data_IF_084411823918
#
_entry.id   IF_084411823918
#
_cell.length_a   1.000
_cell.length_b   1.000
_cell.length_c   1.000
_cell.angle_alpha   90.00
_cell.angle_beta   90.00
_cell.angle_gamma   90.00
#
_symmetry.space_group_name_H-M   'P 1'
#
loop_
_entity.id
_entity.type
_entity.pdbx_description
1 polymer ?
#
# COMPACT_ATOMS: atom_id res chain seq x y z
N UNK A 1 -62.81 43.92 7.04
CA UNK A 1 -61.65 44.96 7.21
C UNK A 1 -60.65 43.47 7.42
N UNK A 2 -61.40 41.94 7.79
CA UNK A 2 -60.00 40.75 8.09
C UNK A 2 -59.53 40.23 6.54
N UNK A 3 -60.52 40.46 5.21
CA UNK A 3 -59.73 40.35 4.14
C UNK A 3 -58.76 41.18 3.32
N UNK A 4 -58.61 42.76 3.67
CA UNK A 4 -57.74 43.50 3.13
C UNK A 4 -56.38 43.24 3.97
N UNK A 5 -56.68 42.69 5.23
CA UNK A 5 -55.39 42.49 6.33
C UNK A 5 -54.84 41.45 6.06
N UNK A 6 -55.58 40.23 5.33
CA UNK A 6 -54.97 38.84 5.17
C UNK A 6 -54.23 39.00 3.69
N UNK A 7 -54.64 39.81 2.80
CA UNK A 7 -54.24 40.75 1.31
C UNK A 7 -53.06 41.14 1.41
N UNK A 8 -52.85 41.94 2.74
CA UNK A 8 -51.48 42.75 2.97
C UNK A 8 -50.18 41.48 3.60
N UNK A 9 -50.95 40.72 4.83
CA UNK A 9 -50.11 39.61 5.42
C UNK A 9 -49.57 38.72 4.40
N UNK A 10 -50.38 38.32 3.56
CA UNK A 10 -50.17 37.74 2.33
C UNK A 10 -48.92 38.13 1.36
N UNK A 11 -48.86 39.23 0.99
CA UNK A 11 -48.28 39.93 -0.42
C UNK A 11 -46.60 39.79 0.67
N UNK A 12 -46.65 40.11 1.94
CA UNK A 12 -45.70 40.65 2.78
C UNK A 12 -45.07 39.27 3.15
N UNK A 13 -45.69 37.93 3.17
CA UNK A 13 -44.64 36.54 3.34
C UNK A 13 -44.69 36.57 2.16
N UNK A 14 -44.86 36.67 0.86
CA UNK A 14 -44.61 36.15 -0.59
C UNK A 14 -42.87 36.92 -0.80
N UNK A 15 -43.76 38.35 -0.57
CA UNK A 15 -41.96 39.05 -0.88
C UNK A 15 -40.84 38.74 0.08
N UNK A 16 -41.08 38.43 1.36
CA UNK A 16 -40.09 37.84 2.31
C UNK A 16 -39.50 36.38 1.61
N UNK A 17 -40.55 35.39 1.44
CA UNK A 17 -40.05 34.23 1.27
C UNK A 17 -39.45 34.33 -0.41
N UNK A 18 -39.59 34.92 -1.40
CA UNK A 18 -39.52 35.47 -2.41
C UNK A 18 -37.72 35.91 -2.16
N UNK A 19 -37.86 36.94 -1.36
CA UNK A 19 -36.04 37.29 -1.13
C UNK A 19 -35.26 36.51 -0.90
N UNK A 20 -35.53 35.65 0.19
CA UNK A 20 -35.07 34.37 1.07
C UNK A 20 -34.45 33.57 -0.34
N UNK A 21 -35.33 32.91 -1.00
CA UNK A 21 -35.41 32.12 -2.09
C UNK A 21 -34.45 32.70 -3.12
N UNK A 22 -34.50 33.93 -3.80
CA UNK A 22 -33.61 34.75 -4.59
C UNK A 22 -32.07 35.07 -3.64
N UNK A 23 -31.87 35.30 -2.76
CA UNK A 23 -30.59 35.17 -2.17
C UNK A 23 -29.59 33.76 -1.40
N UNK A 24 -30.41 32.96 -1.61
CA UNK A 24 -30.04 31.46 -1.54
C UNK A 24 -29.48 30.96 -2.68
N UNK A 25 -30.08 31.26 -3.97
CA UNK A 25 -29.17 30.54 -5.12
C UNK A 25 -28.34 32.09 -6.00
N UNK A 26 -28.32 33.36 -5.23
CA UNK A 26 -27.18 34.31 -5.43
C UNK A 26 -25.80 33.58 -4.65
N UNK A 27 -26.00 33.51 -3.13
CA UNK A 27 -25.09 32.72 -2.31
C UNK A 27 -24.21 31.58 -2.38
N UNK A 28 -25.12 30.69 -2.88
CA UNK A 28 -24.84 29.33 -3.11
C UNK A 28 -23.74 29.39 -4.36
N UNK A 29 -23.99 30.19 -5.42
CA UNK A 29 -22.73 30.38 -6.48
C UNK A 29 -21.86 31.16 -5.98
N UNK A 30 -21.67 32.17 -5.87
CA UNK A 30 -20.95 33.21 -5.12
C UNK A 30 -20.37 33.13 -4.16
N UNK A 31 -20.98 32.84 -3.09
CA UNK A 31 -20.23 33.05 -1.51
C UNK A 31 -19.87 32.12 -1.26
N UNK A 32 -19.64 30.55 -1.69
CA UNK A 32 -19.93 29.57 -0.68
C UNK A 32 -17.47 29.54 -0.57
N UNK A 33 -17.06 29.07 0.75
CA UNK A 33 -15.79 29.66 0.96
C UNK A 33 -15.37 28.51 -0.05
N UNK A 34 -14.16 28.94 -0.25
CA UNK A 34 -12.83 28.33 -1.53
C UNK A 34 -11.92 27.56 -0.68
N UNK A 35 -11.28 26.79 -0.70
CA UNK A 35 -9.64 25.69 -0.65
C UNK A 35 -8.81 26.96 -1.44
N UNK A 36 -8.15 27.71 -0.70
CA UNK A 36 -6.92 28.31 -1.06
C UNK A 36 -5.66 27.60 -0.32
N UNK A 37 -5.77 26.03 -1.03
CA UNK A 37 -4.65 25.50 -0.57
C UNK A 37 -3.33 25.43 -1.85
N UNK A 38 -2.14 25.17 -1.73
CA UNK A 38 -1.22 24.52 -2.64
C UNK A 38 -0.52 23.07 -2.14
N UNK A 39 -1.37 22.69 -3.37
CA UNK A 39 -0.98 21.03 -3.35
C UNK A 39 -0.87 20.66 -4.97
N UNK A 40 -0.35 19.52 -4.87
CA UNK A 40 -0.03 18.72 -6.29
C UNK A 40 -0.90 18.15 -6.38
N UNK A 41 -1.95 18.23 -7.76
CA UNK A 41 -3.03 18.29 -8.27
C UNK A 41 -2.33 16.17 -8.59
N UNK A 42 -3.17 15.28 -8.76
CA UNK A 42 -2.73 14.04 -9.31
C UNK A 42 -4.00 13.61 -9.86
N UNK A 43 -4.08 13.00 -10.88
CA UNK A 43 -5.81 12.66 -11.61
C UNK A 43 -5.51 11.13 -11.67
N UNK A 44 -6.89 10.25 -11.77
CA UNK A 44 -6.79 9.13 -11.65
C UNK A 44 -5.78 8.04 -12.17
N UNK A 45 -4.99 6.80 -12.01
CA UNK A 45 -4.12 6.37 -12.94
C UNK A 45 -3.02 7.01 -13.87
N UNK A 46 -2.91 8.56 -13.36
CA UNK A 46 -1.39 9.22 -13.48
C UNK A 46 -0.61 8.94 -12.79
N UNK A 47 0.57 9.25 -13.16
CA UNK A 47 1.86 9.49 -12.04
C UNK A 47 2.18 11.10 -12.24
N UNK A 48 2.54 10.95 -11.50
CA UNK A 48 3.54 12.49 -10.79
C UNK A 48 4.38 12.62 -10.17
N UNK A 49 5.28 13.53 -10.16
CA UNK A 49 6.91 13.68 -9.33
C UNK A 49 6.40 14.47 -7.72
N UNK A 50 6.62 14.14 -6.83
CA UNK A 50 6.68 14.67 -5.96
C UNK A 50 8.07 14.42 -5.05
N UNK A 51 8.60 15.73 -4.60
CA UNK A 51 10.18 15.44 -4.54
C UNK A 51 10.80 15.05 -5.72
N UNK A 52 12.00 13.95 -5.29
CA UNK A 52 12.41 13.15 -5.99
C UNK A 52 11.78 12.21 -6.41
N UNK A 53 10.83 11.40 -5.91
CA UNK A 53 10.13 9.75 -6.06
C UNK A 53 8.62 10.81 -7.53
N UNK A 54 8.89 9.34 -8.06
CA UNK A 54 7.62 8.96 -9.24
C UNK A 54 6.43 8.21 -8.26
N UNK A 55 5.13 8.85 -8.14
CA UNK A 55 4.17 7.65 -7.77
C UNK A 55 3.42 7.83 -8.63
N UNK A 56 2.57 6.60 -8.58
CA UNK A 56 1.29 6.31 -9.53
C UNK A 56 0.27 6.42 -8.52
N UNK A 57 -0.97 7.43 -8.86
CA UNK A 57 -2.16 7.37 -8.20
C UNK A 57 -3.18 6.15 -8.97
N UNK A 58 -3.05 5.20 -7.98
CA UNK A 58 -3.98 4.21 -8.16
C UNK A 58 -5.59 4.74 -7.84
N UNK A 59 -6.78 4.32 -8.96
CA UNK A 59 -7.88 4.95 -8.89
C UNK A 59 -8.32 5.28 -7.93
N UNK A 60 -9.06 6.64 -8.01
CA UNK A 60 -10.02 6.96 -6.80
C UNK A 60 -11.48 6.12 -6.67
N UNK A 61 -11.71 5.60 -5.61
CA UNK A 61 -12.59 5.22 -5.46
C UNK A 61 -13.42 5.18 -4.30
N UNK A 62 -15.06 5.35 -4.05
CA UNK A 62 -16.05 5.73 -3.23
C UNK A 62 -15.91 4.06 -2.07
N UNK A 63 -15.66 4.43 -1.01
CA UNK A 63 -16.21 3.03 -0.15
C UNK A 63 -18.14 2.93 0.16
N UNK A 64 -18.48 1.56 0.29
CA UNK A 64 -19.68 1.29 0.37
C UNK A 64 -19.84 2.24 2.04
N UNK A 65 -20.82 3.32 2.05
CA UNK A 65 -21.24 4.15 3.40
C UNK A 65 -22.34 3.10 4.15
N UNK A 66 -22.77 3.15 5.54
CA UNK A 66 -23.70 2.25 6.31
C UNK A 66 -25.01 3.90 6.15
N UNK A 67 -26.18 2.42 5.68
CA UNK A 67 -27.35 3.38 5.95
C UNK A 67 -27.22 4.65 5.09
N UNK A 68 -27.08 4.73 3.61
CA UNK A 68 -27.37 5.63 3.23
C UNK A 68 -26.53 6.88 3.58
N UNK A 69 -25.21 6.97 4.43
CA UNK A 69 -24.14 8.18 4.68
C UNK A 69 -23.56 7.41 3.04
N UNK A 70 -23.49 8.71 2.12
CA UNK A 70 -22.30 8.46 0.97
C UNK A 70 -21.06 7.86 1.47
N UNK A 71 -20.43 7.08 1.16
CA UNK A 71 -19.39 7.10 1.52
C UNK A 71 -18.05 7.31 1.21
N UNK A 72 -17.14 7.38 1.65
CA UNK A 72 -15.91 8.26 1.76
C UNK A 72 -14.73 7.60 0.29
N UNK A 73 -14.03 8.87 -0.08
CA UNK A 73 -13.28 8.43 -0.82
C UNK A 73 -11.96 8.14 -0.64
N UNK A 74 -11.56 6.88 -1.49
CA UNK A 74 -10.14 6.20 -1.02
C UNK A 74 -9.24 5.99 -2.11
N UNK A 75 -8.04 6.22 -1.88
CA UNK A 75 -7.22 6.07 -3.33
C UNK A 75 -5.48 5.32 -2.56
N UNK A 76 -4.75 5.05 -3.56
CA UNK A 76 -3.61 4.42 -3.17
C UNK A 76 -2.57 4.98 -4.03
N UNK A 77 -1.20 5.72 -3.42
CA UNK A 77 -0.09 6.09 -4.21
C UNK A 77 0.84 4.79 -4.26
N UNK A 78 1.35 4.57 -5.08
CA UNK A 78 2.27 3.81 -5.21
C UNK A 78 3.46 3.70 -5.86
N UNK A 79 4.91 3.80 -5.28
CA UNK A 79 6.05 4.28 -5.97
C UNK A 79 7.07 2.84 -5.79
N UNK A 80 7.86 2.63 -6.57
CA UNK A 80 9.36 1.92 -6.73
C UNK A 80 10.63 2.41 -5.95
N UNK A 81 10.82 1.98 -4.94
CA UNK A 81 12.49 2.09 -4.00
C UNK A 81 13.47 1.61 -4.90
N UNK A 82 13.42 1.88 -6.11
CA UNK A 82 14.71 1.29 -6.71
C UNK A 82 16.22 1.00 -6.08
N UNK A 83 16.63 1.98 -4.71
CA UNK A 83 17.74 2.04 -3.83
C UNK A 83 17.27 1.02 -2.87
N UNK A 84 16.55 0.01 -2.71
CA UNK A 84 16.14 -1.08 -1.98
C UNK A 84 17.40 -2.15 -1.97
N UNK A 85 17.80 -2.32 -0.72
CA UNK A 85 18.92 -3.34 -0.65
C UNK A 85 18.37 -5.34 -0.36
N UNK A 86 18.15 -5.66 -1.21
CA UNK A 86 18.11 -7.28 -0.84
C UNK A 86 18.83 -7.61 0.33
N UNK A 87 18.40 -8.31 1.49
CA UNK A 87 19.35 -8.95 2.24
C UNK A 87 18.93 -10.80 2.06
N UNK A 88 19.75 -11.79 2.60
CA UNK A 88 19.82 -13.15 2.61
C UNK A 88 20.42 -13.63 3.23
N UNK A 89 20.32 -15.11 3.75
CA UNK A 89 21.29 -15.61 5.21
C UNK A 89 21.37 -17.33 4.32
N UNK A 90 22.28 -17.55 4.18
CA UNK A 90 22.93 -19.25 4.27
C UNK A 90 23.41 -19.65 5.33
N UNK A 91 22.53 -20.66 6.12
CA UNK A 91 22.93 -21.41 7.20
C UNK A 91 24.60 -22.28 7.04
N UNK A 92 25.60 -22.24 7.88
CA UNK A 92 26.13 -22.91 8.05
C UNK A 92 25.66 -24.86 7.83
N UNK A 93 25.95 -25.62 7.14
CA UNK A 93 25.16 -26.79 6.94
C UNK A 93 24.55 -27.12 6.58
N UNK A 94 23.85 -26.31 5.63
CA UNK A 94 22.55 -26.09 4.72
C UNK A 94 23.05 -26.24 3.40
N UNK A 95 22.08 -27.23 2.62
CA UNK A 95 21.90 -26.88 1.30
C UNK A 95 21.51 -25.55 0.28
N UNK A 96 22.76 -25.56 -0.85
CA UNK A 96 22.19 -24.16 -1.26
C UNK A 96 22.54 -24.65 -2.70
N UNK A 97 21.97 -23.87 -3.59
CA UNK A 97 22.10 -24.29 -5.34
C UNK A 97 23.04 -23.12 -5.39
N UNK A 98 24.30 -23.92 -6.60
CA UNK A 98 24.96 -23.01 -7.21
C UNK A 98 25.31 -23.55 -8.60
N UNK A 99 25.35 -22.80 -9.33
CA UNK A 99 25.58 -23.19 -10.79
C UNK A 99 25.24 -24.24 -11.04
N UNK A 100 23.39 -24.55 -10.68
CA UNK A 100 22.22 -25.05 -11.00
C UNK A 100 22.73 -27.30 -10.29
N UNK A 101 23.94 -26.60 -9.75
CA UNK A 101 24.49 -28.20 -8.67
C UNK A 101 24.19 -27.64 -7.10
N UNK A 102 23.43 -28.82 -6.44
CA UNK A 102 23.39 -29.09 -4.94
C UNK A 102 24.61 -28.65 -4.12
N UNK A 103 24.84 -27.77 -2.96
CA UNK A 103 26.09 -27.99 -2.04
C UNK A 103 26.25 -27.78 -0.75
N UNK A 104 26.60 -28.53 0.20
CA UNK A 104 26.71 -28.27 1.12
C UNK A 104 27.43 -26.88 1.33
N UNK A 105 26.75 -25.92 2.50
CA UNK A 105 27.67 -24.76 2.86
C UNK A 105 28.93 -25.25 4.35
N UNK A 106 29.56 -25.23 4.13
CA UNK A 106 30.62 -25.53 5.27
C UNK A 106 31.44 -23.89 5.47
N UNK A 107 31.10 -23.34 7.03
CA UNK A 107 32.15 -22.50 7.42
C UNK A 107 32.99 -22.85 8.37
N UNK A 108 33.93 -22.59 8.28
CA UNK A 108 35.21 -22.83 9.90
C UNK A 108 34.59 -22.48 11.21
N UNK A 109 34.91 -22.93 11.88
CA UNK A 109 34.02 -22.97 13.55
C UNK A 109 35.58 -21.98 14.21
N UNK A 110 36.07 -21.28 13.26
CA UNK A 110 37.33 -20.35 13.62
C UNK A 110 36.74 -19.11 14.20
N UNK A 111 37.24 -18.15 14.72
CA UNK A 111 37.01 -16.49 15.22
C UNK A 111 37.70 -15.47 13.44
N UNK A 112 36.96 -14.60 12.94
CA UNK A 112 37.57 -14.34 11.87
C UNK A 112 37.55 -14.68 10.43
N UNK A 113 36.66 -15.86 10.63
CA UNK A 113 35.80 -16.39 9.14
C UNK A 113 35.94 -15.10 8.44
N UNK A 114 35.94 -14.97 6.84
CA UNK A 114 35.64 -14.42 5.87
C UNK A 114 35.31 -14.92 4.62
N UNK A 115 35.05 -16.25 4.57
CA UNK A 115 34.81 -17.33 3.53
C UNK A 115 34.40 -18.23 4.04
N UNK A 116 33.66 -19.08 2.73
CA UNK A 116 33.06 -20.47 3.23
C UNK A 116 33.15 -20.94 1.90
N UNK A 117 33.00 -22.75 2.63
CA UNK A 117 33.69 -23.60 1.08
C UNK A 117 32.08 -24.25 0.94
N UNK A 118 31.40 -24.13 -0.41
CA UNK A 118 30.56 -25.36 -0.86
C UNK A 118 31.12 -26.54 -1.14
N UNK A 119 30.28 -28.03 -0.54
CA UNK A 119 31.07 -29.49 -0.66
C UNK A 119 30.11 -29.52 -2.18
N UNK A 120 30.46 -30.34 -3.11
CA UNK A 120 29.39 -30.61 -4.12
C UNK A 120 28.73 -31.97 -3.25
N UNK A 121 27.11 -31.73 -3.68
CA UNK A 121 26.34 -33.01 -2.97
C UNK A 121 26.33 -34.56 -4.01
N UNK A 122 27.24 -35.40 -3.89
CA UNK A 122 27.12 -36.46 -4.83
C UNK A 122 26.31 -37.13 -4.88
N UNK A 123 25.56 -37.44 -6.00
CA UNK A 123 24.63 -38.10 -5.96
C UNK A 123 25.00 -40.17 -6.01
N UNK A 124 25.29 -40.24 -4.80
CA UNK A 124 25.75 -41.69 -4.85
C UNK A 124 24.98 -42.78 -5.47
N UNK A 125 23.43 -42.66 -6.09
CA UNK A 125 22.18 -43.50 -6.59
C UNK A 125 23.40 -43.67 -8.32
N UNK A 126 23.75 -42.59 -8.96
CA UNK A 126 24.10 -42.26 -9.82
C UNK A 126 25.68 -43.00 -10.35
N UNK A 127 26.23 -42.48 -9.12
CA UNK A 127 27.79 -42.87 -9.04
C UNK A 127 27.62 -44.93 -8.98
N UNK A 128 26.91 -45.00 -8.34
CA UNK A 128 27.04 -47.07 -8.11
C UNK A 128 26.04 -47.15 -9.48
N UNK A 129 25.36 -46.82 -9.65
CA UNK A 129 24.63 -46.86 -11.27
C UNK A 129 25.68 -47.23 -12.88
N UNK A 130 26.77 -46.25 -12.61
CA UNK A 130 27.62 -46.35 -13.31
C UNK A 130 28.99 -47.16 -13.45
N UNK A 131 28.89 -47.91 -12.17
CA UNK A 131 29.77 -49.09 -11.79
C UNK A 131 29.20 -50.35 -12.30
N UNK A 132 29.40 -51.11 -13.16
CA UNK A 132 29.26 -52.51 -13.41
C UNK A 132 29.65 -53.44 -12.18
N UNK A 133 30.82 -52.76 -11.70
CA UNK A 133 31.19 -54.12 -10.69
C UNK A 133 30.76 -53.77 -9.24
N UNK A 134 29.74 -53.14 -8.88
CA UNK A 134 29.10 -52.82 -7.54
C UNK A 134 27.98 -52.46 -7.60
N UNK A 135 27.09 -53.29 -6.67
CA UNK A 135 25.53 -53.32 -6.53
C UNK A 135 24.94 -51.63 -6.78
N UNK A 136 23.79 -51.22 -7.46
CA UNK A 136 23.29 -49.72 -7.19
C UNK A 136 22.57 -49.37 -6.13
N UNK A 137 23.06 -49.98 -5.04
CA UNK A 137 22.16 -49.69 -3.65
C UNK A 137 23.50 -50.22 -2.60
N UNK A 138 23.10 -49.28 -1.61
CA UNK A 138 24.11 -49.31 -0.69
C UNK A 138 23.72 -50.73 0.58
N UNK A 139 24.75 -51.23 1.30
CA UNK A 139 24.50 -52.00 2.00
C UNK A 139 24.89 -50.91 3.72
N UNK A 140 23.78 -51.55 4.93
CA UNK A 140 24.43 -50.98 6.04
C UNK A 140 24.54 -51.84 7.13
N UNK A 141 25.72 -52.17 7.59
CA UNK A 141 26.42 -52.50 8.90
C UNK A 141 27.05 -51.71 9.35
N UNK A 142 26.64 -51.92 11.11
CA UNK A 142 27.09 -51.45 12.34
C UNK A 142 26.90 -49.68 11.91
N UNK A 143 26.11 -49.51 11.53
CA UNK A 143 25.76 -47.84 11.51
C UNK A 143 26.89 -47.30 10.05
N UNK A 144 27.39 -47.78 9.49
CA UNK A 144 28.45 -47.50 8.58
C UNK A 144 27.51 -48.02 7.14
N UNK A 145 27.27 -47.01 6.08
CA UNK A 145 27.16 -47.72 4.87
C UNK A 145 28.81 -48.28 4.20
N UNK A 146 28.43 -49.10 3.05
CA UNK A 146 29.02 -49.91 2.48
C UNK A 146 28.66 -49.96 0.69
N UNK A 147 29.42 -50.27 -0.15
CA UNK A 147 29.44 -50.61 -1.29
C UNK A 147 29.79 -52.02 -1.46
N UNK A 148 29.04 -52.66 -2.40
CA UNK A 148 28.84 -54.53 -2.57
C UNK A 148 29.32 -54.63 -3.71
N UNK A 149 30.19 -55.20 -4.34
CA UNK A 149 30.83 -55.73 -5.18
C UNK A 149 30.11 -57.22 -5.58
N UNK A 150 29.52 -57.26 -6.67
CA UNK A 150 28.68 -57.82 -7.38
C UNK A 150 29.40 -59.62 -7.44
N UNK A 151 31.14 -59.71 -7.98
CA UNK A 151 31.44 -60.91 -8.29
C UNK A 151 31.83 -61.36 -7.37
N UNK A 152 31.89 -61.37 -5.64
CA UNK A 152 32.42 -62.03 -4.90
C UNK A 152 31.80 -61.55 -3.60
N UNK A 153 30.60 -60.43 -3.33
CA UNK A 153 29.99 -60.28 -2.20
C UNK A 153 30.86 -59.51 -0.84
N UNK A 154 32.29 -59.38 -1.33
CA UNK A 154 32.53 -58.12 -0.76
C UNK A 154 32.73 -56.57 -0.45
N UNK A 155 32.35 -56.37 0.55
CA UNK A 155 32.21 -54.61 0.67
C UNK A 155 33.21 -53.77 1.15
N UNK A 156 33.13 -52.46 0.64
CA UNK A 156 34.24 -51.34 1.22
C UNK A 156 32.75 -49.91 1.57
N UNK A 157 33.53 -49.99 2.81
CA UNK A 157 33.22 -48.32 3.23
C UNK A 157 32.59 -47.10 2.06
N UNK A 158 31.60 -46.81 2.17
CA UNK A 158 31.26 -45.98 1.04
C UNK A 158 31.89 -44.84 0.89
N UNK A 159 32.55 -44.00 2.23
CA UNK A 159 33.18 -43.09 1.89
C UNK A 159 34.85 -43.29 1.55
N UNK A 160 35.41 -44.40 1.54
CA UNK A 160 36.39 -44.94 0.52
C UNK A 160 36.18 -44.99 -0.56
N UNK A 161 34.91 -45.56 -1.26
CA UNK A 161 34.96 -45.81 -2.58
C UNK A 161 34.28 -44.74 -3.25
N UNK A 162 33.43 -43.74 -2.54
CA UNK A 162 33.10 -42.14 -3.82
C UNK A 162 34.57 -41.85 -3.77
N UNK A 163 34.42 -40.59 -4.83
CA UNK A 163 35.22 -40.24 -5.12
C UNK A 163 35.41 -38.58 -3.89
N UNK A 164 36.24 -38.02 -3.82
CA UNK A 164 36.61 -36.83 -3.28
C UNK A 164 35.51 -35.83 -3.79
N UNK A 165 34.40 -35.38 -3.14
CA UNK A 165 33.78 -34.14 -3.48
C UNK A 165 34.52 -32.80 -4.05
N UNK A 166 33.51 -31.91 -5.19
CA UNK A 166 33.99 -30.99 -5.58
C UNK A 166 33.85 -29.69 -4.42
N UNK A 167 34.98 -29.22 -4.02
CA UNK A 167 35.19 -28.05 -3.40
C UNK A 167 35.63 -26.65 -3.65
N UNK A 168 34.40 -25.72 -3.35
CA UNK A 168 34.69 -24.40 -3.68
C UNK A 168 34.75 -23.18 -2.64
N UNK A 169 36.09 -22.43 -2.63
CA UNK A 169 35.85 -21.81 -1.47
C UNK A 169 35.31 -19.97 -2.54
N UNK A 170 34.47 -19.72 -1.42
CA UNK A 170 33.73 -18.24 -1.89
C UNK A 170 34.00 -17.02 -0.37
N UNK A 171 34.77 -15.82 -0.77
CA UNK A 171 35.06 -15.18 0.05
C UNK A 171 34.28 -14.15 0.18
N UNK A 172 34.15 -13.02 1.68
CA UNK A 172 33.60 -11.74 1.57
C UNK A 172 33.57 -11.05 0.49
N UNK A 173 33.34 -10.21 0.04
CA UNK A 173 32.75 -9.03 -0.71
C UNK A 173 33.34 -9.75 -2.58
N UNK A 174 32.80 -11.04 -2.73
CA UNK A 174 32.13 -11.97 -3.92
C UNK A 174 30.96 -11.70 -4.07
N UNK A 175 30.67 -12.23 -5.64
CA UNK A 175 29.38 -12.25 -6.09
C UNK A 175 29.12 -13.76 -6.04
N UNK A 176 27.65 -14.36 -5.42
CA UNK A 176 27.05 -15.27 -5.03
C UNK A 176 25.66 -15.25 -5.93
N UNK A 177 25.15 -16.64 -7.18
CA UNK A 177 24.04 -16.70 -6.83
C UNK A 177 22.77 -16.65 -5.87
N UNK A 178 22.07 -15.86 -5.42
CA UNK A 178 20.70 -16.79 -4.44
C UNK A 178 19.44 -16.04 -4.84
N UNK A 179 18.61 -16.73 -4.70
CA UNK A 179 16.85 -16.89 -5.63
C UNK A 179 17.28 -16.50 -6.64
N UNK A 180 17.99 -16.28 -7.81
CA UNK A 180 17.69 -15.51 -8.82
C UNK A 180 17.98 -14.21 -8.76
N UNK A 181 19.26 -13.57 -8.26
CA UNK A 181 19.48 -12.80 -8.14
C UNK A 181 21.65 -12.33 -8.07
N UNK A 182 22.23 -11.82 -8.36
CA UNK A 182 23.44 -11.44 -8.21
C UNK A 182 23.54 -11.04 -6.89
N UNK A 183 24.21 -11.76 -5.81
CA UNK A 183 24.09 -10.91 -4.41
C UNK A 183 25.69 -10.83 -4.01
N UNK A 184 26.09 -10.14 -3.35
CA UNK A 184 27.17 -10.05 -2.71
C UNK A 184 27.10 -10.72 -1.22
N UNK A 185 28.58 -11.14 -0.97
CA UNK A 185 29.00 -11.83 0.37
C UNK A 185 29.25 -10.82 1.21
N UNK A 186 28.23 -10.39 1.95
CA UNK A 186 28.97 -9.29 2.76
C UNK A 186 29.18 -9.62 4.12
N UNK A 187 29.10 -10.52 4.71
CA UNK A 187 29.68 -11.41 6.02
C UNK A 187 29.55 -12.73 6.02
N UNK A 188 30.82 -13.06 6.68
CA UNK A 188 30.31 -14.95 7.04
C UNK A 188 30.92 -14.83 8.55
N UNK A 189 29.84 -16.15 9.19
CA UNK A 189 29.94 -15.94 10.38
C UNK A 189 29.96 -17.81 10.77
N UNK A 190 30.74 -18.47 12.03
CA UNK A 190 30.69 -19.84 11.82
C UNK A 190 29.24 -20.41 11.73
N UNK A 191 28.04 -19.19 12.06
CA UNK A 191 26.92 -20.29 11.61
C UNK A 191 25.74 -20.05 10.19
N UNK A 192 26.57 -18.65 9.90
CA UNK A 192 25.79 -18.21 8.64
C UNK A 192 26.21 -17.39 7.62
N UNK A 193 26.13 -17.09 6.30
CA UNK A 193 26.79 -16.38 5.35
C UNK A 193 25.74 -15.34 4.84
N UNK A 194 25.95 -14.00 5.08
CA UNK A 194 24.81 -13.36 5.07
C UNK A 194 25.55 -12.39 3.55
N UNK A 195 24.26 -12.27 2.67
CA UNK A 195 24.25 -11.38 1.33
C UNK A 195 23.22 -10.32 0.97
N UNK A 196 24.06 -9.62 -0.01
CA UNK A 196 22.78 -8.42 0.03
C UNK A 196 23.08 -8.21 -1.83
N UNK A 197 22.26 -7.57 -2.54
CA UNK A 197 21.85 -7.22 -3.54
C UNK A 197 21.27 -6.16 -3.81
N UNK A 198 21.67 -5.37 -5.02
CA UNK A 198 20.78 -4.04 -5.25
C UNK A 198 19.09 -4.70 -5.78
N UNK A 199 18.54 -4.21 -5.65
CA UNK A 199 16.98 -4.55 -5.89
C UNK A 199 15.97 -3.39 -5.64
N UNK A 200 14.61 -3.40 -5.96
CA UNK A 200 14.18 -2.37 -6.71
C UNK A 200 12.47 -3.78 -5.16
N UNK A 201 12.03 -2.35 -4.58
CA UNK A 201 10.56 -2.28 -3.48
C UNK A 201 9.37 -1.50 -4.26
N UNK A 202 8.04 -2.32 -4.91
CA UNK A 202 7.36 -1.50 -4.43
C UNK A 202 6.56 -1.41 -3.37
N UNK A 203 6.46 -0.02 -2.82
CA UNK A 203 5.67 0.86 -1.87
C UNK A 203 4.36 1.49 -2.14
N UNK A 204 3.24 1.04 -1.13
CA UNK A 204 1.92 1.84 -1.46
C UNK A 204 1.63 2.36 -0.34
N UNK A 205 0.79 3.54 -0.31
CA UNK A 205 0.78 4.18 0.74
C UNK A 205 -0.98 4.37 0.21
N UNK A 206 -2.21 4.15 1.58
CA UNK A 206 -3.56 4.96 1.25
C UNK A 206 -4.07 6.34 1.60
N UNK A 207 -4.45 6.91 0.89
CA UNK A 207 -4.74 8.36 0.63
C UNK A 207 -6.60 8.43 1.40
N UNK A 208 -6.67 9.32 2.24
CA UNK A 208 -8.21 9.63 2.61
C UNK A 208 -8.31 11.01 2.66
N UNK A 209 -9.83 11.69 2.82
CA UNK A 209 -9.75 12.76 2.59
C UNK A 209 -9.57 13.50 3.65
N UNK A 210 -8.73 14.81 3.56
CA UNK A 210 -8.16 14.86 4.80
C UNK A 210 -7.10 14.41 5.83
N UNK A 211 -6.79 13.18 5.22
CA UNK A 211 -5.90 12.36 5.99
C UNK A 211 -4.47 12.72 6.00
N UNK A 212 -3.76 12.31 6.81
CA UNK A 212 -2.37 12.64 6.89
C UNK A 212 -1.77 11.33 6.58
N UNK A 213 -1.06 11.58 5.78
CA UNK A 213 0.14 10.63 4.66
C UNK A 213 1.73 11.22 5.12
N UNK A 214 2.56 10.11 5.35
CA UNK A 214 3.98 10.37 4.99
C UNK A 214 4.63 10.19 3.59
N UNK A 215 5.23 10.39 2.93
CA UNK A 215 5.79 10.01 1.46
C UNK A 215 7.49 9.63 2.07
N UNK A 216 7.73 9.19 1.01
CA UNK A 216 8.99 9.34 0.72
C UNK A 216 10.42 10.00 1.04
N UNK A 217 10.02 11.22 0.45
CA UNK A 217 10.81 12.53 1.14
C UNK A 217 10.65 12.17 2.59
N UNK A 218 10.17 12.10 3.34
CA UNK A 218 9.79 12.05 4.97
C UNK A 218 9.16 13.48 4.98
N UNK A 219 7.63 13.87 4.24
CA UNK A 219 7.68 15.36 4.43
C UNK A 219 6.11 14.49 4.85
N UNK A 220 5.00 15.20 5.20
CA UNK A 220 3.90 15.06 5.74
C UNK A 220 2.73 15.16 4.52
N UNK A 221 1.83 15.27 4.40
CA UNK A 221 0.75 15.76 3.54
C UNK A 221 -0.42 15.01 3.65
N UNK A 222 -1.68 15.91 3.05
CA UNK A 222 -2.89 15.29 3.37
C UNK A 222 -3.64 15.41 1.90
N UNK A 223 -4.98 14.15 1.53
CA UNK A 223 -5.15 14.34 0.83
C UNK A 223 -6.66 15.19 0.62
N UNK A 224 -6.71 16.30 -0.52
CA UNK A 224 -7.76 16.71 -0.76
C UNK A 224 -8.76 16.48 -2.06
N UNK A 225 -9.67 15.76 -2.03
CA UNK A 225 -9.93 15.15 -3.38
C UNK A 225 -10.76 16.30 -4.19
N UNK A 226 -11.51 15.88 -5.18
CA UNK A 226 -11.91 16.66 -6.40
C UNK A 226 -12.73 15.79 -6.99
N UNK A 227 -13.81 15.02 -6.61
CA UNK A 227 -14.41 14.16 -6.42
C UNK A 227 -13.59 12.71 -6.84
N UNK A 228 -14.54 11.99 -7.69
CA UNK A 228 -13.20 10.37 -8.45
C UNK A 228 -12.33 10.80 -9.68
N UNK A 229 -11.93 11.94 -9.95
CA UNK A 229 -11.43 11.82 -11.09
C UNK A 229 -9.76 12.54 -10.47
N UNK A 230 -9.59 13.33 -9.39
CA UNK A 230 -8.31 13.81 -9.12
C UNK A 230 -8.64 14.24 -7.34
N UNK A 231 -7.29 14.38 -6.89
CA UNK A 231 -6.94 14.48 -5.65
C UNK A 231 -5.66 15.39 -5.74
N UNK A 232 -5.56 16.13 -4.69
CA UNK A 232 -4.93 17.44 -4.56
C UNK A 232 -3.56 17.08 -3.15
N UNK A 233 -2.82 16.72 -3.43
CA UNK A 233 -1.44 16.33 -2.02
C UNK A 233 -1.41 17.71 -1.40
N UNK A 234 -1.46 17.93 -0.18
CA UNK A 234 -1.42 19.24 0.40
C UNK A 234 -0.26 19.17 1.25
N UNK A 235 0.71 19.93 1.67
CA UNK A 235 1.33 19.58 3.03
C UNK A 235 0.84 19.87 4.49
N UNK A 236 1.12 19.11 4.73
CA UNK A 236 0.21 19.53 6.09
C UNK A 236 0.26 20.76 6.51
N UNK A 237 1.46 21.40 6.75
CA UNK A 237 1.31 22.86 7.45
C UNK A 237 0.63 23.71 6.51
N UNK A 238 -0.80 23.35 5.65
CA UNK A 238 -1.55 24.01 5.63
C UNK A 238 -3.04 23.51 6.24
N UNK A 239 -2.75 22.68 6.64
CA UNK A 239 -3.71 21.29 7.15
C UNK A 239 -5.22 22.48 8.06
N UNK A 240 -4.56 23.70 8.84
CA UNK A 240 -5.22 24.34 9.78
C UNK A 240 -6.29 25.63 8.93
N UNK A 241 -5.93 25.72 7.15
CA UNK A 241 -6.55 25.98 6.38
C UNK A 241 -7.53 25.63 5.81
N UNK A 242 -7.61 24.15 5.68
CA UNK A 242 -8.43 23.05 5.08
C UNK A 242 -9.52 23.01 6.19
N UNK A 243 -8.60 22.85 7.53
CA UNK A 243 -10.23 23.06 8.90
C UNK A 243 -11.23 24.09 8.79
N UNK A 244 -10.37 25.33 8.37
CA UNK A 244 -10.76 26.78 8.63
C UNK A 244 -11.77 26.70 7.66
N UNK A 245 -11.54 26.20 6.43
CA UNK A 245 -12.53 26.43 5.17
C UNK A 245 -13.20 25.36 5.50
N UNK A 246 -13.30 24.32 6.14
CA UNK A 246 -14.57 23.08 6.27
C UNK A 246 -15.41 23.79 7.16
N UNK A 247 -15.06 24.48 8.80
CA UNK A 247 -16.02 25.22 9.39
C UNK A 247 -17.06 25.94 9.08
N UNK A 248 -16.11 27.06 7.56
CA UNK A 248 -17.02 28.17 7.10
C UNK A 248 -17.82 27.48 6.26
N UNK A 249 -17.60 26.51 5.62
CA UNK A 249 -18.56 25.41 4.66
C UNK A 249 -19.72 25.21 5.71
N UNK A 250 -19.71 24.78 6.75
CA UNK A 250 -20.68 24.34 7.29
C UNK A 250 -21.51 25.34 7.94
N UNK A 251 -20.69 25.99 8.31
CA UNK A 251 -21.71 27.42 8.86
C UNK A 251 -22.59 28.67 8.04
N UNK A 252 -21.92 28.19 6.94
CA UNK A 252 -22.43 28.76 5.08
C UNK A 252 -23.70 28.01 5.09
N UNK A 253 -23.15 26.53 5.19
CA UNK A 253 -24.83 25.67 4.92
C UNK A 253 -25.56 25.73 5.91
N UNK A 254 -25.49 25.73 6.54
CA UNK A 254 -26.27 26.07 8.23
C UNK A 254 -27.07 27.74 7.94
N UNK A 255 -26.37 28.86 7.75
CA UNK A 255 -27.12 29.38 7.43
C UNK A 255 -28.03 29.88 5.79
N UNK A 256 -27.68 28.57 4.86
CA UNK A 256 -28.56 28.49 4.07
C UNK A 256 -29.78 28.05 4.67
N UNK A 257 -29.63 26.93 5.28
CA UNK A 257 -30.73 26.00 5.75
C UNK A 257 -31.76 27.10 6.23
N UNK A 258 -31.24 28.13 7.27
CA UNK A 258 -32.34 28.77 7.54
C UNK A 258 -33.07 29.79 7.45
N UNK A 259 -32.59 30.48 5.88
CA UNK A 259 -33.08 30.71 5.20
C UNK A 259 -33.84 29.95 4.14
N UNK A 260 -33.66 28.77 3.53
CA UNK A 260 -34.59 27.81 3.25
C UNK A 260 -36.00 27.86 4.11
N UNK A 261 -35.66 27.68 5.65
CA UNK A 261 -36.65 27.60 6.50
C UNK A 261 -37.38 28.96 6.65
N UNK A 262 -36.96 30.04 6.09
CA UNK A 262 -37.75 31.24 6.62
C UNK A 262 -38.79 31.33 4.75
N UNK A 263 -37.94 30.35 3.84
CA UNK A 263 -39.07 30.76 2.68
C UNK A 263 -40.18 29.30 2.68
N UNK A 264 -39.75 28.49 3.61
CA UNK A 264 -40.72 27.53 3.54
C UNK A 264 -42.14 28.07 4.17
N UNK A 265 -41.36 28.58 5.61
CA UNK A 265 -42.54 29.68 6.71
C UNK A 265 -43.33 30.42 6.20
N UNK A 266 -42.42 31.31 5.54
CA UNK A 266 -43.37 32.63 4.68
C UNK A 266 -44.55 31.81 3.77
N UNK A 267 -43.90 30.89 3.06
CA UNK A 267 -44.79 29.94 1.53
C UNK A 267 -45.77 29.65 2.60
N UNK A 268 -45.79 28.63 3.73
CA UNK A 268 -47.12 28.17 4.48
C UNK A 268 -48.05 29.41 5.20
N UNK A 269 -47.08 30.45 5.55
CA UNK A 269 -47.74 31.62 6.30
C UNK A 269 -48.78 32.07 5.31
N UNK A 270 -48.19 32.64 3.83
CA UNK A 270 -48.76 32.93 3.32
C UNK A 270 -50.36 32.42 2.37
N UNK A 271 -50.06 31.26 2.45
CA UNK A 271 -51.31 30.62 2.42
C UNK A 271 -52.08 29.66 3.14
N UNK A 272 -51.87 30.12 4.51
CA UNK A 272 -52.72 30.23 5.80
C UNK A 272 -53.58 31.54 6.10
N UNK A 273 -52.69 32.63 5.54
CA UNK A 273 -53.57 33.74 5.67
C UNK A 273 -54.16 34.05 4.16
N UNK A 274 -53.80 33.16 3.32
CA UNK A 274 -55.50 33.35 2.31
C UNK A 274 -56.79 32.55 2.27
N UNK A 275 -56.36 31.01 3.01
CA UNK A 275 -57.25 29.83 3.45
C UNK A 275 -57.73 30.46 4.58
N UNK A 276 -57.61 31.55 5.65
CA UNK A 276 -58.82 31.91 6.97
C UNK A 276 -59.24 33.03 6.36
N UNK A 277 -58.65 33.53 5.63
CA UNK A 277 -59.57 34.74 4.70
C UNK A 277 -60.43 34.35 3.94
N UNK A 278 -60.87 33.45 3.29
CA UNK A 278 -61.66 32.46 2.96
C UNK A 278 -62.30 31.03 3.00
N UNK A 279 -62.15 31.09 3.97
CA UNK A 279 -62.85 30.15 4.96
C UNK A 279 -64.69 30.64 5.05
N UNK A 280 -66.00 29.63 4.91
CA UNK A 280 -67.13 30.43 5.13
C UNK A 280 -67.35 30.34 6.55
N UNK A 281 -67.60 31.82 6.57
CA UNK A 281 -68.41 31.96 8.01
C UNK A 281 -69.75 31.17 8.47
N UNK A 282 -69.77 30.47 9.18
CA UNK A 282 -71.23 29.88 9.77
C UNK A 282 -71.47 31.59 10.71
N UNK A 283 -72.74 32.18 10.39
CA UNK A 283 -73.32 32.78 10.88
C UNK A 283 -73.96 31.92 11.88
#
# INVERSE_FOLDING_TARGET
MQRRAAAIYFVFFLVVGAGAYAYIGVAEQTSQPQYDLDGTMVESNETVAIGETEYTLNGIHRTEGEHGSGGELVSELTWTNDSYVGTGSISHNSTTEYQNESYRVLVANETGVSEFTLEAQQNVSAILQADPAVENTTATRDGTEYVVYRNNDTIQPLAEYLPEPERRTVSEGETFPYEGNDATVVNVTTSEVRLEWDSSEENTVELIEGGNVTLADGQQYFANYHGEESVSLVPASQYSEYVQTNNERDSFQTRLNGLWGIAIISGLAALTALSTAYLPVRG
#
